data_IF_314013737540
#
_entry.id   IF_314013737540
#
_cell.length_a   1.000
_cell.length_b   1.000
_cell.length_c   1.000
_cell.angle_alpha   90.00
_cell.angle_beta   90.00
_cell.angle_gamma   90.00
#
_symmetry.space_group_name_H-M   'P 1'
#
loop_
_entity.id
_entity.type
_entity.pdbx_description
1 polymer ?
#
# COMPACT_ATOMS: atom_id res chain seq x y z
N UNK A 1 1.95 -1.29 19.96
CA UNK A 1 1.15 -1.77 18.60
C UNK A 1 2.50 -2.08 17.44
N UNK A 2 2.45 -3.25 16.92
CA UNK A 2 3.76 -3.97 16.14
C UNK A 2 2.73 -4.09 14.50
N UNK A 3 3.37 -3.64 13.58
CA UNK A 3 2.79 -3.06 12.20
C UNK A 3 3.61 -4.30 11.06
N UNK A 4 3.72 -4.77 10.21
CA UNK A 4 4.48 -5.73 9.04
C UNK A 4 4.09 -4.82 7.77
N UNK A 5 4.33 -4.50 7.03
CA UNK A 5 4.33 -3.95 5.67
C UNK A 5 5.03 -4.90 4.36
N UNK A 6 4.33 -5.45 3.42
CA UNK A 6 4.74 -5.95 2.71
C UNK A 6 4.18 -5.68 1.50
N UNK A 7 5.07 -5.38 0.28
CA UNK A 7 4.73 -4.22 -0.49
C UNK A 7 5.39 -5.35 -2.01
N UNK A 8 4.51 -5.26 -2.93
CA UNK A 8 4.43 -6.17 -4.63
C UNK A 8 4.58 -5.10 -5.22
N UNK A 9 5.46 -5.58 -6.24
CA UNK A 9 5.14 -3.93 -7.50
C UNK A 9 6.37 -3.23 -7.95
N UNK A 10 5.40 -2.11 -8.49
CA UNK A 10 6.78 -0.99 -8.92
C UNK A 10 7.14 -0.44 -7.95
N UNK A 11 8.02 0.72 -8.41
CA UNK A 11 8.34 2.30 -7.65
C UNK A 11 7.59 2.43 -6.27
N UNK A 12 6.17 2.97 -7.39
CA UNK A 12 4.78 3.76 -6.82
C UNK A 12 4.31 2.63 -5.79
N UNK A 13 4.88 1.50 -5.77
CA UNK A 13 3.82 0.45 -4.72
C UNK A 13 5.38 1.02 -3.23
N UNK A 14 6.50 0.63 -3.78
CA UNK A 14 7.72 1.11 -3.04
C UNK A 14 7.16 2.19 -2.24
N UNK A 15 7.28 3.47 -3.11
CA UNK A 15 7.13 4.70 -2.47
C UNK A 15 5.87 5.29 -1.87
N UNK A 16 4.93 4.55 -1.81
CA UNK A 16 3.41 4.58 -1.15
C UNK A 16 3.47 3.87 -0.18
N UNK A 17 4.10 2.68 0.05
CA UNK A 17 4.56 1.76 1.39
C UNK A 17 5.47 2.64 2.36
N UNK A 18 6.86 3.04 1.76
CA UNK A 18 7.48 3.81 2.65
C UNK A 18 7.13 5.57 3.39
N UNK A 19 5.97 5.82 3.04
CA UNK A 19 4.84 6.96 3.11
C UNK A 19 3.90 6.30 4.45
N UNK A 20 3.16 5.24 4.04
CA UNK A 20 2.85 4.53 5.01
C UNK A 20 3.73 4.22 6.30
N UNK A 21 4.97 3.70 5.95
CA UNK A 21 5.75 3.14 7.24
C UNK A 21 6.34 4.15 7.84
N UNK A 22 7.03 5.59 7.16
CA UNK A 22 7.18 6.47 8.03
C UNK A 22 6.12 7.18 8.90
N UNK A 23 4.99 7.47 8.23
CA UNK A 23 3.72 7.85 9.07
C UNK A 23 3.15 7.08 10.41
N UNK A 24 3.70 5.93 10.40
CA UNK A 24 3.27 4.85 11.16
C UNK A 24 4.50 5.17 12.53
N UNK A 25 5.58 4.76 11.90
CA UNK A 25 6.79 5.25 12.53
C UNK A 25 6.34 6.85 13.70
N UNK A 26 6.41 7.61 13.01
CA UNK A 26 6.31 9.06 13.51
C UNK A 26 5.18 8.92 14.81
N UNK A 27 3.95 7.69 14.35
CA UNK A 27 3.22 7.64 15.67
C UNK A 27 3.54 6.80 16.66
N UNK A 28 5.18 6.10 17.05
CA UNK A 28 5.10 5.50 17.86
C UNK A 28 5.02 3.53 17.38
N UNK A 29 4.30 3.17 16.28
CA UNK A 29 4.21 2.39 15.79
C UNK A 29 5.73 1.73 15.83
N UNK A 30 5.82 0.03 16.10
CA UNK A 30 6.96 -0.50 15.65
C UNK A 30 6.93 -1.19 14.06
N UNK A 31 7.64 -0.96 13.65
CA UNK A 31 7.68 -1.83 12.08
C UNK A 31 8.22 -3.51 12.49
N UNK A 32 7.90 -4.27 12.29
CA UNK A 32 8.30 -5.51 12.11
C UNK A 32 8.41 -6.41 10.93
N UNK A 33 8.78 -7.57 10.94
CA UNK A 33 8.83 -8.60 10.16
C UNK A 33 7.50 -9.94 9.83
N UNK A 34 6.74 -10.22 9.22
CA UNK A 34 5.78 -11.06 9.26
C UNK A 34 5.94 -12.17 10.26
N UNK A 35 7.15 -12.86 10.12
CA UNK A 35 7.33 -13.39 11.32
C UNK A 35 7.31 -13.57 12.36
N UNK A 36 6.95 -12.12 13.63
CA UNK A 36 7.33 -11.48 14.43
C UNK A 36 5.64 -11.43 15.23
N UNK A 37 4.80 -12.04 14.31
CA UNK A 37 3.56 -12.04 14.50
C UNK A 37 2.98 -10.81 14.72
N UNK A 38 2.62 -9.66 13.75
CA UNK A 38 2.14 -8.75 14.28
C UNK A 38 0.62 -8.12 14.07
N UNK A 39 0.30 -7.20 14.85
CA UNK A 39 -1.09 -6.60 15.49
C UNK A 39 -1.73 -6.56 13.89
N UNK A 40 -0.84 -5.79 13.08
CA UNK A 40 -1.83 -5.37 11.42
C UNK A 40 -0.67 -6.21 10.54
N UNK A 41 -1.03 -6.32 9.57
CA UNK A 41 -0.34 -6.49 8.39
C UNK A 41 -1.41 -5.74 6.98
N UNK A 42 -0.32 -4.92 6.72
CA UNK A 42 -0.33 -4.42 5.12
C UNK A 42 -0.01 -4.39 4.58
N UNK A 43 -0.49 -5.06 3.14
CA UNK A 43 -0.23 -6.01 1.95
C UNK A 43 -0.68 -4.77 0.84
N UNK A 44 0.72 -4.21 0.30
CA UNK A 44 0.31 -3.31 -0.67
C UNK A 44 0.68 -3.93 -2.35
N UNK A 45 -0.57 -4.70 -2.85
CA UNK A 45 -0.33 -5.14 -3.88
C UNK A 45 -0.45 -5.17 -5.34
N UNK A 46 -0.22 -5.62 -6.15
CA UNK A 46 0.12 -5.51 -7.75
C UNK A 46 -0.62 -6.60 -8.73
N UNK A 47 -0.84 -5.73 -9.66
CA UNK A 47 -2.24 -6.38 -10.66
C UNK A 47 -1.84 -6.32 -12.30
N UNK A 48 -0.11 -5.66 -12.33
CA UNK A 48 0.28 -5.57 -13.62
C UNK A 48 0.42 -7.20 -14.60
N UNK A 49 0.71 -8.16 -13.86
CA UNK A 49 0.85 -9.90 -14.35
C UNK A 49 -0.31 -11.16 -13.91
N UNK A 50 -0.21 -11.94 -14.17
CA UNK A 50 -0.77 -12.57 -13.60
C UNK A 50 -0.28 -13.79 -12.80
N UNK A 51 1.01 -13.35 -12.62
CA UNK A 51 2.28 -13.63 -11.76
C UNK A 51 2.31 -12.95 -10.38
N UNK A 52 1.83 -11.39 -10.81
CA UNK A 52 1.68 -10.55 -9.43
C UNK A 52 0.76 -10.77 -9.11
N UNK A 53 -0.36 -11.10 -9.78
CA UNK A 53 -1.42 -11.41 -9.06
C UNK A 53 -1.85 -12.60 -8.18
N UNK A 54 -0.88 -13.67 -8.29
CA UNK A 54 -0.73 -14.91 -7.62
C UNK A 54 -0.18 -14.83 -6.51
N UNK A 55 1.30 -14.07 -6.76
CA UNK A 55 2.17 -13.57 -5.73
C UNK A 55 0.88 -12.56 -4.54
N UNK A 56 0.41 -11.94 -5.05
CA UNK A 56 -0.71 -11.01 -3.82
C UNK A 56 -1.30 -11.97 -3.16
N UNK A 57 -1.92 -12.90 -4.10
CA UNK A 57 -2.72 -13.81 -3.41
C UNK A 57 -2.36 -14.64 -2.42
N UNK A 58 -0.85 -15.37 -2.86
CA UNK A 58 -0.07 -15.93 -1.19
C UNK A 58 0.61 -15.47 -0.41
N UNK A 59 0.79 -13.63 -0.46
CA UNK A 59 1.09 -13.18 0.73
C UNK A 59 0.21 -12.74 1.65
N UNK A 60 -1.08 -12.83 0.89
CA UNK A 60 -2.59 -12.40 1.54
C UNK A 60 -2.79 -13.70 2.39
N UNK A 61 -3.22 -14.92 2.07
CA UNK A 61 -2.90 -16.03 2.80
C UNK A 61 -1.82 -16.27 3.74
N UNK A 62 -0.43 -15.96 3.76
CA UNK A 62 0.36 -16.23 4.60
C UNK A 62 -0.03 -15.18 5.51
N UNK A 63 -0.22 -14.08 5.31
CA UNK A 63 -0.87 -12.77 6.43
C UNK A 63 -1.63 -13.16 7.53
N UNK A 64 -2.60 -13.40 6.96
CA UNK A 64 -4.06 -14.30 7.63
C UNK A 64 -3.79 -15.21 8.92
N UNK A 65 -2.61 -16.06 9.14
CA UNK A 65 -1.91 -16.64 9.55
C UNK A 65 -1.35 -16.90 10.27
N UNK A 66 -0.87 -14.84 9.82
CA UNK A 66 0.63 -14.35 11.37
C UNK A 66 0.24 -13.40 12.03
N UNK A 67 -0.82 -12.45 11.12
CA UNK A 67 -0.89 -11.19 12.03
C UNK A 67 -2.46 -11.18 12.26
N UNK A 68 -3.03 -10.21 13.42
CA UNK A 68 -3.95 -10.16 14.07
C UNK A 68 -5.10 -9.91 13.08
N UNK A 69 -4.40 -8.99 12.31
CA UNK A 69 -5.09 -8.35 11.37
C UNK A 69 -4.35 -7.93 10.22
N UNK A 70 -5.89 -7.87 9.02
CA UNK A 70 -4.94 -7.76 7.47
C UNK A 70 -5.85 -6.64 6.86
N UNK A 71 -4.96 -5.70 6.42
CA UNK A 71 -4.88 -4.72 5.27
C UNK A 71 -4.24 -5.26 4.31
N UNK A 72 -5.37 -5.17 2.74
CA UNK A 72 -5.48 -5.19 1.98
C UNK A 72 -5.36 -4.10 0.92
N UNK A 73 -4.45 -3.27 0.19
CA UNK A 73 -4.29 -2.42 -0.58
C UNK A 73 -3.29 -2.82 -1.99
N UNK A 74 -3.35 -1.45 -2.48
CA UNK A 74 -2.55 -1.31 -4.18
C UNK A 74 -3.35 -2.24 -5.37
N UNK A 75 -3.26 -2.13 -6.21
CA UNK A 75 -3.84 -2.26 -7.68
C UNK A 75 -4.58 -3.34 -7.87
N UNK A 76 -4.31 -4.60 -7.25
CA UNK A 76 -5.24 -5.67 -6.99
C UNK A 76 -6.59 -5.63 -6.71
N UNK A 77 -6.23 -5.00 -5.72
CA UNK A 77 -8.03 -4.23 -4.37
C UNK A 77 -9.12 -4.05 -5.97
N UNK A 78 -8.76 -3.32 -6.86
CA UNK A 78 -9.64 -2.54 -7.83
C UNK A 78 -10.32 -3.14 -8.15
N UNK A 79 -10.09 -4.73 -8.95
CA UNK A 79 -11.22 -5.52 -9.60
C UNK A 79 -11.11 -7.11 -9.06
N UNK A 80 -10.13 -7.55 -7.27
CA UNK A 80 -10.47 -8.50 -7.29
C UNK A 80 -11.09 -8.46 -5.72
N UNK A 81 -11.58 -7.50 -5.14
CA UNK A 81 -11.88 -7.45 -3.90
C UNK A 81 -12.99 -9.03 -3.63
N UNK A 82 -14.20 -9.54 -4.46
CA UNK A 82 -14.51 -10.82 -4.10
C UNK A 82 -13.60 -11.71 -4.03
N UNK A 83 -12.48 -11.48 -4.98
CA UNK A 83 -11.33 -13.10 -4.95
C UNK A 83 -10.63 -12.78 -3.32
N UNK A 84 -10.75 -11.67 -2.63
CA UNK A 84 -9.59 -11.24 -1.57
C UNK A 84 -10.62 -11.77 -0.67
N UNK A 85 -12.20 -11.60 -1.22
CA UNK A 85 -13.21 -11.61 0.41
C UNK A 85 -13.24 -12.99 0.51
N UNK A 86 -13.03 -13.84 -0.34
CA UNK A 86 -13.16 -15.44 -0.50
C UNK A 86 -12.36 -16.20 0.07
N UNK A 87 -10.98 -15.15 0.58
CA UNK A 87 -9.73 -16.32 1.43
C UNK A 87 -10.31 -16.42 2.73
N UNK A 88 -10.44 -14.77 2.85
CA UNK A 88 -10.93 -14.69 4.19
C UNK A 88 -12.33 -12.88 4.40
N UNK A 89 -13.50 -13.18 5.09
CA UNK A 89 -14.34 -12.29 5.22
C UNK A 89 -13.79 -11.08 5.91
N UNK A 90 -12.85 -11.88 7.19
CA UNK A 90 -12.22 -10.21 7.92
C UNK A 90 -10.90 -9.76 7.39
N UNK A 91 -10.72 -9.43 6.36
CA UNK A 91 -9.93 -8.64 5.61
C UNK A 91 -10.61 -7.24 5.28
N UNK A 92 -9.88 -6.46 5.92
CA UNK A 92 -10.01 -5.07 5.60
C UNK A 92 -9.24 -4.57 4.13
N UNK A 93 -9.76 -3.62 3.22
CA UNK A 93 -9.72 -3.80 1.79
C UNK A 93 -9.66 -2.33 1.36
N UNK A 94 -8.65 -1.27 1.40
CA UNK A 94 -8.38 -0.29 0.84
C UNK A 94 -7.96 0.07 -0.65
N UNK A 95 -8.77 0.68 -1.09
CA UNK A 95 -8.25 1.22 -2.51
C UNK A 95 -7.18 1.93 -2.68
N UNK A 96 -6.80 2.19 -3.77
CA UNK A 96 -5.35 3.30 -4.25
C UNK A 96 -5.71 4.83 -3.58
N UNK A 97 -7.20 5.16 -3.97
CA UNK A 97 -7.41 6.73 -3.65
C UNK A 97 -7.61 6.94 -1.58
N UNK A 98 -8.20 5.51 -1.52
CA UNK A 98 -7.72 6.18 0.22
C UNK A 98 -7.15 5.27 0.94
N UNK A 99 -5.86 5.24 0.59
CA UNK A 99 -4.40 4.78 1.33
C UNK A 99 -4.23 5.64 2.50
N UNK A 100 -4.39 6.73 1.94
CA UNK A 100 -3.93 8.08 3.48
C UNK A 100 -5.37 7.58 4.68
N UNK A 101 -6.03 6.80 4.72
CA UNK A 101 -7.42 6.40 5.56
C UNK A 101 -6.24 5.29 6.52
N UNK A 102 -5.37 4.37 5.75
CA UNK A 102 -4.50 3.11 6.44
C UNK A 102 -4.38 3.62 8.02
N UNK A 103 -3.67 4.73 7.70
CA UNK A 103 -2.64 5.30 8.92
C UNK A 103 -4.25 5.47 10.05
N UNK A 104 -5.34 6.12 9.95
CA UNK A 104 -6.75 6.55 10.67
C UNK A 104 -6.73 5.61 11.24
N UNK A 105 -7.18 4.11 10.07
CA UNK A 105 -7.96 2.66 10.38
C UNK A 105 -6.90 2.30 11.70
N UNK A 106 -5.42 2.66 11.74
CA UNK A 106 -4.70 1.77 12.72
C UNK A 106 -4.49 2.79 13.92
N UNK A 107 -4.66 4.03 14.22
CA UNK A 107 -3.81 4.62 14.94
C UNK A 107 -5.22 6.27 14.38
N UNK A 108 -6.14 6.55 15.71
CA UNK A 108 -7.23 7.33 15.66
C UNK A 108 -6.11 8.93 16.12
N UNK A 109 -4.89 8.90 16.20
CA UNK A 109 -4.82 10.62 17.09
C UNK A 109 -3.97 11.05 15.47
N UNK A 110 -3.89 10.80 14.72
CA UNK A 110 -3.13 11.21 13.54
C UNK A 110 -3.55 12.62 12.46
N UNK A 111 -2.37 13.40 12.69
CA UNK A 111 -2.20 14.44 11.80
C UNK A 111 -1.36 14.24 10.74
N UNK A 112 -2.53 14.28 9.59
CA UNK A 112 -1.41 13.65 8.10
C UNK A 112 -0.38 14.82 7.90
N UNK A 113 0.76 14.29 8.37
CA UNK A 113 2.59 15.34 8.09
C UNK A 113 2.67 14.82 6.45
N UNK A 114 2.94 15.58 5.50
CA UNK A 114 3.29 14.93 4.43
C UNK A 114 4.72 14.65 4.34
N UNK A 115 5.69 15.67 5.80
CA UNK A 115 7.13 14.76 5.76
C UNK A 115 7.27 13.31 5.81
N UNK A 116 7.96 12.57 5.09
CA UNK A 116 8.10 11.27 4.59
C UNK A 116 9.74 10.58 5.44
N UNK A 117 9.18 10.47 6.73
CA UNK A 117 10.38 9.32 6.85
C UNK A 117 11.26 8.03 6.36
N UNK A 118 11.66 7.84 5.50
CA UNK A 118 11.97 7.17 4.79
C UNK A 118 13.63 6.08 5.53
N UNK A 119 13.37 4.92 5.84
CA UNK A 119 14.38 3.87 6.47
C UNK A 119 15.44 4.14 5.10
N UNK A 120 14.64 4.14 3.70
CA UNK A 120 15.44 3.79 2.81
C UNK A 120 16.89 4.98 2.64
N UNK A 121 18.23 4.53 1.91
CA UNK A 121 18.68 5.96 1.88
C UNK A 121 18.83 6.43 0.21
N UNK A 122 17.83 5.72 -0.09
CA UNK A 122 17.58 6.23 -1.71
C UNK A 122 15.94 5.87 -1.52
N UNK A 123 15.14 6.73 -1.25
CA UNK A 123 13.77 6.95 -1.48
C UNK A 123 13.52 7.03 -2.41
N UNK A 124 11.99 6.77 -3.22
CA UNK A 124 11.42 6.91 -4.08
C UNK A 124 10.34 8.17 -3.60
N UNK A 125 10.59 9.08 -4.61
CA UNK A 125 9.44 10.36 -4.93
C UNK A 125 8.68 9.85 -5.80
N UNK A 126 7.61 9.97 -5.84
CA UNK A 126 6.13 10.79 -6.23
C UNK A 126 6.25 11.84 -6.80
N UNK A 127 6.10 11.83 -8.21
CA UNK A 127 5.89 12.76 -8.98
C UNK A 127 4.40 13.06 -9.67
N UNK A 128 3.96 11.56 -10.13
CA UNK A 128 3.25 11.29 -10.62
C UNK A 128 2.38 10.33 -10.64
N UNK A 129 0.82 10.04 -10.65
CA UNK A 129 0.30 8.85 -10.65
C UNK A 129 -0.37 8.71 -11.82
N UNK A 130 -1.17 7.32 -12.31
CA UNK A 130 -2.00 7.06 -13.01
C UNK A 130 -1.33 7.74 -14.70
N UNK A 131 -1.80 7.19 -15.70
CA UNK A 131 -1.36 7.46 -17.22
C UNK A 131 -2.76 7.79 -18.13
N UNK A 132 -2.08 8.48 -19.10
CA UNK A 132 -3.46 8.98 -20.39
C UNK A 132 -3.06 7.74 -21.61
N UNK A 133 -1.72 6.80 -21.30
CA UNK A 133 -2.20 6.24 -22.68
C UNK A 133 -3.32 5.24 -22.78
N UNK A 134 -3.67 4.89 -24.08
CA UNK A 134 -4.56 3.91 -24.59
C UNK A 134 -3.86 2.69 -25.14
N UNK A 135 -3.09 2.33 -24.22
CA UNK A 135 -2.36 0.56 -24.79
C UNK A 135 -3.51 -0.26 -24.38
N UNK A 136 -3.73 -1.07 -25.18
CA UNK A 136 -4.42 -1.98 -25.33
C UNK A 136 -4.17 -3.51 -23.94
N UNK A 137 -3.30 -3.09 -23.86
CA UNK A 137 -2.53 -4.15 -22.74
C UNK A 137 -2.46 -3.91 -21.46
N UNK A 138 -2.73 -2.64 -20.87
CA UNK A 138 -2.11 -1.86 -19.69
C UNK A 138 -3.31 -1.82 -18.63
N UNK A 139 -3.16 -2.06 -17.55
CA UNK A 139 -4.42 -2.10 -16.97
C UNK A 139 -4.23 -0.79 -16.03
N UNK A 140 -2.70 -0.11 -15.81
CA UNK A 140 -2.39 0.79 -14.97
C UNK A 140 -3.38 2.16 -14.94
N UNK A 141 -4.03 2.75 -16.38
CA UNK A 141 -4.81 3.05 -16.59
C UNK A 141 -5.88 3.28 -16.03
N UNK A 142 -6.53 1.90 -15.69
CA UNK A 142 -7.62 1.52 -14.85
C UNK A 142 -7.51 1.83 -13.82
N UNK A 143 -6.66 0.90 -12.87
CA UNK A 143 -6.35 0.53 -10.98
C UNK A 143 -5.88 2.01 -11.06
N UNK A 144 -5.07 2.90 -11.70
CA UNK A 144 -4.77 3.85 -11.13
C UNK A 144 -5.44 5.22 -11.63
N UNK A 145 -6.09 5.52 -12.75
CA UNK A 145 -6.76 6.84 -12.81
C UNK A 145 -6.46 7.10 -13.92
N UNK A 146 -6.69 8.43 -14.25
CA UNK A 146 -5.43 9.60 -15.01
C UNK A 146 -4.36 9.94 -14.69
N UNK A 147 -4.00 9.75 -15.81
CA UNK A 147 -2.56 10.97 -15.37
C UNK A 147 -2.64 12.30 -14.28
N UNK A 148 -2.09 12.43 -13.46
CA UNK A 148 -1.83 12.98 -12.38
C UNK A 148 -0.88 13.63 -11.92
N UNK A 149 -0.38 14.69 -11.78
CA UNK A 149 1.02 15.08 -11.69
C UNK A 149 0.81 15.41 -10.09
N UNK A 150 1.86 15.28 -9.26
CA UNK A 150 2.02 15.47 -7.78
C UNK A 150 2.17 17.17 -8.19
N UNK A 151 1.46 18.42 -7.04
CA UNK A 151 1.89 19.70 -7.24
C UNK A 151 3.45 19.91 -6.35
N UNK A 152 4.09 20.77 -6.77
CA UNK A 152 5.28 20.76 -6.27
C UNK A 152 5.67 20.97 -4.97
N UNK A 153 4.67 21.95 -4.24
CA UNK A 153 4.91 21.70 -2.81
C UNK A 153 4.91 20.65 -2.39
N UNK A 154 4.00 19.26 -2.85
CA UNK A 154 3.82 18.28 -1.83
C UNK A 154 4.72 17.58 -2.33
N UNK A 155 5.37 17.81 -3.38
CA UNK A 155 6.85 16.94 -3.94
C UNK A 155 7.88 17.53 -2.85
N UNK A 156 8.39 18.81 -2.96
CA UNK A 156 9.39 19.45 -2.17
C UNK A 156 9.47 18.67 -0.70
N UNK A 157 7.80 19.02 -0.30
CA UNK A 157 7.15 18.14 1.29
C UNK A 157 7.85 16.75 1.60
N UNK A 158 7.94 16.02 0.28
CA UNK A 158 8.40 14.72 0.73
C UNK A 158 9.79 15.04 0.49
N UNK A 159 10.67 15.44 0.35
CA UNK A 159 11.98 15.38 -0.19
C UNK A 159 12.99 15.70 1.14
#
# INVERSE_FOLDING_TARGET
MKVSILTLGCKVNQAESSFIEGNLIKNGITIVDLKDKPDYCIINTCSVTSKSDYQSKQLIRKAINLASKVIVTGCYTHFNTESILKISKEITIVHNENKNKIINMIDNNTITSYLSYSSNPRPYLIIQNGCNNKCSYCIVRIVRGKSRSVPLEKIIEQA
#
